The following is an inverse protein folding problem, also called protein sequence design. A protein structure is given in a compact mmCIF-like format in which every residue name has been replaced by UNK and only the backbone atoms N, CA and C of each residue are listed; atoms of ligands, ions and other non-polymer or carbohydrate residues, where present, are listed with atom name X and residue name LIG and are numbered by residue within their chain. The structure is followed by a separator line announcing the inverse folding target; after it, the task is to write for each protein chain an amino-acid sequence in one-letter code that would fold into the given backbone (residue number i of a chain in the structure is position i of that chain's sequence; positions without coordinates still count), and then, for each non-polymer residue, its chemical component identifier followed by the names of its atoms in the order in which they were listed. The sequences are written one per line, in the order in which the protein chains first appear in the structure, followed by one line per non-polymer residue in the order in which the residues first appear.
data_IF_697109271981
#
_entry.id   IF_697109271981
#
_cell.length_a   1.000
_cell.length_b   1.000
_cell.length_c   1.000
_cell.angle_alpha   90.00
_cell.angle_beta   90.00
_cell.angle_gamma   90.00
#
_symmetry.space_group_name_H-M   'P 1'
#
loop_
_entity.id
_entity.type
_entity.pdbx_description
1 polymer ?
#
# COMPACT_ATOMS: atom_id res chain seq x y z
N UNK A 1 10.95 -24.09 -11.51
CA UNK A 1 9.86 -22.66 -11.55
C UNK A 1 9.60 -22.18 -10.19
N UNK A 2 9.27 -20.70 -10.37
CA UNK A 2 8.96 -20.00 -9.11
C UNK A 2 7.58 -20.17 -8.62
N UNK A 3 7.28 -20.41 -7.67
CA UNK A 3 5.71 -20.62 -7.11
C UNK A 3 4.96 -19.32 -6.33
N UNK A 4 4.65 -18.57 -6.76
CA UNK A 4 4.06 -17.48 -6.02
C UNK A 4 3.74 -17.94 -4.48
N UNK A 5 3.77 -17.00 -3.59
CA UNK A 5 3.27 -17.14 -2.57
C UNK A 5 1.71 -17.07 -2.15
N UNK A 6 1.00 -17.26 -1.15
CA UNK A 6 0.00 -17.12 -0.69
C UNK A 6 0.27 -15.87 -0.09
N UNK A 7 -1.53 -15.26 0.23
CA UNK A 7 -1.25 -13.96 0.94
C UNK A 7 -0.99 -14.14 1.98
N UNK A 8 -1.63 -15.03 2.94
CA UNK A 8 -1.14 -15.38 4.28
C UNK A 8 0.34 -15.51 4.58
N UNK A 9 1.03 -16.43 3.58
CA UNK A 9 2.71 -16.83 3.70
C UNK A 9 3.04 -15.40 3.47
N UNK A 10 2.76 -14.73 2.66
CA UNK A 10 3.50 -13.12 2.63
C UNK A 10 3.13 -12.29 3.28
N UNK A 11 2.33 -11.75 3.91
CA UNK A 11 2.15 -11.22 5.12
C UNK A 11 2.44 -11.59 6.35
N UNK A 12 2.99 -13.32 6.71
CA UNK A 12 3.52 -13.68 7.75
C UNK A 12 5.07 -13.06 8.17
N UNK A 13 5.39 -13.28 6.35
CA UNK A 13 6.77 -12.77 6.52
C UNK A 13 6.75 -10.80 6.86
N UNK A 14 6.40 -10.52 6.28
CA UNK A 14 6.50 -9.00 6.08
C UNK A 14 5.65 -8.79 7.94
N UNK A 15 5.20 -9.57 8.50
CA UNK A 15 4.72 -9.09 9.96
C UNK A 15 6.36 -10.02 10.52
N UNK A 16 6.83 -10.55 10.62
CA UNK A 16 8.00 -11.29 11.40
C UNK A 16 9.01 -10.27 11.30
N UNK A 17 9.11 -9.30 9.95
CA UNK A 17 10.16 -8.56 9.63
C UNK A 17 9.62 -7.26 10.59
N UNK A 18 8.09 -6.66 10.71
CA UNK A 18 7.79 -5.63 11.17
C UNK A 18 7.87 -5.62 13.06
N UNK A 19 7.93 -7.31 13.42
CA UNK A 19 8.27 -7.38 14.56
C UNK A 19 9.67 -7.36 15.47
N UNK A 20 10.46 -7.55 14.42
CA UNK A 20 11.92 -7.33 14.57
C UNK A 20 12.77 -5.95 14.69
N UNK A 21 11.63 -5.19 13.97
CA UNK A 21 11.55 -4.04 13.82
C UNK A 21 11.20 -3.10 14.74
N UNK A 22 10.71 -3.53 15.62
CA UNK A 22 9.64 -2.96 16.77
C UNK A 22 8.51 -2.34 16.51
N UNK A 23 8.00 -2.86 14.95
CA UNK A 23 6.98 -2.25 14.30
C UNK A 23 5.81 -2.67 14.31
N UNK A 24 4.77 -2.31 14.73
CA UNK A 24 3.27 -3.06 14.58
C UNK A 24 3.14 -4.02 13.05
N UNK A 25 2.50 -4.70 12.89
CA UNK A 25 2.33 -5.68 11.75
C UNK A 25 1.48 -5.25 10.72
N UNK A 26 1.80 -4.80 9.44
CA UNK A 26 1.21 -4.13 8.88
C UNK A 26 -0.33 -5.23 7.79
N UNK A 27 -1.09 -4.29 7.77
CA UNK A 27 -2.78 -5.19 7.26
C UNK A 27 -1.67 -4.95 5.76
N UNK A 28 -2.36 -6.15 5.04
CA UNK A 28 -1.88 -6.11 3.03
C UNK A 28 -2.39 -4.69 3.23
N UNK A 29 -4.23 -4.55 3.18
CA UNK A 29 -4.71 -3.26 2.58
C UNK A 29 -4.05 -1.96 3.48
N UNK A 30 -3.28 -1.67 3.89
CA UNK A 30 -2.50 -0.43 4.53
C UNK A 30 -0.80 -0.45 3.82
N UNK A 31 -0.44 -1.93 3.30
CA UNK A 31 0.66 -2.35 2.61
C UNK A 31 0.41 -1.17 1.16
N UNK A 32 -0.96 -1.74 0.98
CA UNK A 32 -1.03 -1.46 -0.40
C UNK A 32 -1.24 0.00 -0.74
N UNK A 33 -1.96 0.96 0.10
CA UNK A 33 -2.68 2.16 0.46
C UNK A 33 -0.84 2.93 0.77
N UNK A 34 -0.12 2.90 1.42
CA UNK A 34 1.33 3.31 2.35
C UNK A 34 1.87 3.16 0.56
N UNK A 35 2.35 2.14 0.04
CA UNK A 35 2.86 1.68 -1.34
C UNK A 35 2.27 3.04 -2.16
N UNK A 36 0.78 3.30 -2.57
CA UNK A 36 0.18 3.89 -3.37
C UNK A 36 0.53 5.37 -3.26
N UNK A 37 0.59 5.86 -1.69
CA UNK A 37 0.64 7.19 -1.17
C UNK A 37 2.25 7.37 -1.49
N UNK A 38 3.21 6.67 -1.37
CA UNK A 38 4.39 6.73 -1.22
C UNK A 38 4.82 6.86 -3.15
N UNK A 39 4.50 6.27 -3.93
CA UNK A 39 4.75 6.79 -5.11
C UNK A 39 4.40 8.35 -5.41
N UNK A 40 3.48 8.88 -5.23
CA UNK A 40 2.58 10.34 -5.03
C UNK A 40 4.08 10.90 -4.68
N UNK A 41 4.51 10.64 -3.32
CA UNK A 41 5.29 11.61 -2.58
C UNK A 41 6.87 11.34 -3.39
N UNK A 42 6.96 10.61 -3.98
CA UNK A 42 7.63 10.92 -5.35
C UNK A 42 7.86 10.96 -6.29
N UNK A 43 6.52 11.97 -6.56
CA UNK A 43 6.06 12.53 -7.77
C UNK A 43 5.56 11.94 -8.68
N UNK A 44 5.36 10.76 -8.64
CA UNK A 44 4.47 10.27 -9.99
C UNK A 44 2.80 11.04 -10.14
N UNK A 45 2.23 10.70 -11.15
CA UNK A 45 1.33 11.48 -11.41
C UNK A 45 0.13 10.77 -10.94
N UNK A 46 -0.86 10.85 -10.80
CA UNK A 46 -1.66 10.67 -10.23
C UNK A 46 -2.78 9.82 -10.74
N UNK A 47 -2.54 9.60 -12.24
CA UNK A 47 -3.58 9.09 -13.02
C UNK A 47 -2.41 7.34 -13.21
N UNK A 48 -0.94 8.01 -13.07
CA UNK A 48 -0.22 6.54 -13.28
C UNK A 48 -0.17 5.61 -12.16
N UNK A 49 -0.39 6.25 -11.18
CA UNK A 49 -0.45 5.75 -9.66
C UNK A 49 -1.75 4.99 -9.90
N UNK A 50 -2.49 5.49 -10.01
CA UNK A 50 -4.09 4.99 -10.10
C UNK A 50 -4.20 3.95 -10.83
N UNK A 51 -3.33 3.69 -12.32
CA UNK A 51 -3.19 2.88 -13.12
C UNK A 51 -2.54 1.33 -12.36
N UNK A 52 -1.59 1.71 -11.51
CA UNK A 52 -0.34 0.87 -10.99
C UNK A 52 -1.29 0.38 -9.82
N UNK A 53 -1.99 0.88 -9.22
CA UNK A 53 -2.59 0.47 -7.87
C UNK A 53 -3.78 -0.28 -8.37
N UNK A 54 -4.50 -0.32 -9.52
CA UNK A 54 -5.75 -1.23 -9.64
C UNK A 54 -7.03 -0.53 -9.03
N UNK A 55 -6.37 1.12 -8.62
CA UNK A 55 -7.96 1.45 -7.77
C UNK A 55 -8.82 1.59 -8.91
N UNK A 56 -9.97 1.35 -8.44
CA UNK A 56 -11.73 1.78 -8.87
C UNK A 56 -11.43 3.61 -8.92
N UNK A 57 -12.61 3.74 -9.90
CA UNK A 57 -12.02 4.95 -10.65
C UNK A 57 -12.46 6.67 -9.03
N UNK A 58 -13.38 6.17 -8.21
CA UNK A 58 -13.72 6.53 -6.90
C UNK A 58 -13.30 6.14 -5.64
N UNK A 59 -12.37 5.27 -5.80
CA UNK A 59 -12.11 4.75 -4.38
C UNK A 59 -10.81 5.14 -3.91
N UNK A 60 -9.73 5.65 -5.01
CA UNK A 60 -8.62 6.24 -4.61
C UNK A 60 -9.03 8.23 -4.37
N UNK A 61 -9.35 8.50 -5.06
CA UNK A 61 -9.71 9.63 -4.80
C UNK A 61 -10.83 9.89 -3.17
N UNK A 62 -11.42 9.43 -3.04
CA UNK A 62 -11.89 9.26 -1.96
C UNK A 62 -11.21 8.76 -0.80
N UNK A 63 -10.62 8.23 -0.77
CA UNK A 63 -9.18 8.00 -0.13
C UNK A 63 -8.71 8.69 0.21
N UNK A 64 -7.76 9.88 -0.79
CA UNK A 64 -6.91 10.45 -0.52
C UNK A 64 -7.92 12.32 0.02
N UNK A 65 -9.01 12.47 -0.71
CA UNK A 65 -9.75 13.59 -0.12
C UNK A 65 -10.22 13.33 1.65
N UNK A 66 -10.53 12.27 2.00
CA UNK A 66 -10.40 11.69 3.70
C UNK A 66 -9.16 11.53 4.00
N UNK A 67 -7.76 11.49 3.98
CA UNK A 67 -6.91 11.66 4.29
C UNK A 67 -5.81 12.50 4.26
N UNK A 68 -5.73 13.03 2.92
CA UNK A 68 -4.87 14.45 2.44
C UNK A 68 -5.29 15.61 3.00
N UNK A 69 -6.27 15.71 4.38
CA UNK A 69 -6.53 17.42 5.32
C UNK A 69 -4.42 17.26 5.55
N UNK A 70 -3.49 17.37 5.03
CA UNK A 70 -2.58 18.83 4.85
C UNK A 70 -3.16 19.78 6.12
N UNK A 71 -2.83 19.85 6.84
CA UNK A 71 -3.04 21.32 7.80
C UNK A 71 -1.61 21.84 7.41
#
# INVERSE_FOLDING_TARGET
GLCPLTRSEFLHHISQITVLLGLKPFKGHGIHIRGTLEYLLQGLPFEVVKLMGKWSRGSFQFYLCQHAIIK
#
